data_IF_465762976565
#
_entry.id   IF_465762976565
#
_cell.length_a   1.000
_cell.length_b   1.000
_cell.length_c   1.000
_cell.angle_alpha   90.00
_cell.angle_beta   90.00
_cell.angle_gamma   90.00
#
_symmetry.space_group_name_H-M   'P 1'
#
loop_
_entity.id
_entity.type
_entity.pdbx_description
1 polymer ?
#
# COMPACT_ATOMS: atom_id res chain seq x y z
N UNK A 1 -8.60 -8.21 -9.54
CA UNK A 1 -7.32 -7.17 -9.46
C UNK A 1 -6.10 -8.16 -9.03
N UNK A 2 -5.17 -8.02 -9.64
CA UNK A 2 -3.74 -9.06 -8.83
C UNK A 2 -3.45 -8.37 -7.85
N UNK A 3 -3.55 -9.00 -6.18
CA UNK A 3 -2.68 -8.35 -5.00
C UNK A 3 -2.73 -9.36 -4.29
N UNK A 4 -1.38 -9.21 -3.35
CA UNK A 4 -0.35 -10.31 -2.96
C UNK A 4 -0.21 -9.04 -1.86
N UNK A 5 -0.67 -9.32 -0.36
CA UNK A 5 0.02 -8.83 0.96
C UNK A 5 1.35 -9.96 1.40
N UNK A 6 2.35 -8.39 1.49
CA UNK A 6 3.53 -9.03 1.66
C UNK A 6 3.46 -9.10 3.19
N UNK A 7 2.90 -8.71 3.96
CA UNK A 7 3.53 -8.18 5.74
C UNK A 7 1.88 -7.82 6.06
N UNK A 8 1.62 -8.38 7.30
CA UNK A 8 0.49 -7.68 7.96
C UNK A 8 0.78 -8.47 9.44
N UNK A 9 1.37 -7.43 9.97
CA UNK A 9 2.29 -7.02 11.43
C UNK A 9 1.58 -6.54 12.15
N UNK A 10 1.08 -7.28 13.38
CA UNK A 10 0.24 -6.14 14.66
C UNK A 10 1.36 -5.12 15.28
N UNK A 11 0.80 -4.09 15.27
CA UNK A 11 1.90 -2.86 15.89
C UNK A 11 1.16 -2.21 17.01
N UNK A 12 1.89 -2.57 18.28
CA UNK A 12 1.31 -1.36 19.14
C UNK A 12 1.59 0.03 18.85
N UNK A 13 0.61 0.94 19.12
CA UNK A 13 0.42 2.73 19.11
C UNK A 13 0.65 3.04 17.85
N UNK A 14 -0.52 2.49 16.77
CA UNK A 14 -0.82 3.01 15.98
C UNK A 14 -2.26 3.60 16.42
N UNK A 15 -2.93 4.84 16.27
CA UNK A 15 -3.86 5.74 16.22
C UNK A 15 -5.40 5.12 15.73
N UNK A 16 -4.63 5.03 14.08
CA UNK A 16 -5.78 4.63 12.99
C UNK A 16 -5.90 3.52 12.70
N UNK A 17 -5.32 2.35 13.58
CA UNK A 17 -5.57 1.04 12.92
C UNK A 17 -5.09 -0.13 14.35
N UNK A 18 -4.84 -1.24 14.20
CA UNK A 18 -4.21 -2.75 15.26
C UNK A 18 -3.05 -3.55 14.30
N UNK A 19 -2.95 -3.13 12.89
CA UNK A 19 -2.38 -3.93 11.84
C UNK A 19 -1.58 -3.13 11.16
N UNK A 20 -0.46 -3.05 10.68
CA UNK A 20 0.45 -2.30 9.64
C UNK A 20 0.01 -3.52 8.10
N UNK A 21 -0.87 -3.03 7.26
CA UNK A 21 -0.90 -4.23 5.79
C UNK A 21 0.05 -3.67 4.92
N UNK A 22 1.07 -4.04 4.47
CA UNK A 22 2.04 -4.34 3.22
C UNK A 22 1.56 -4.78 2.03
N UNK A 23 0.78 -4.49 1.53
CA UNK A 23 0.51 -4.92 -0.11
C UNK A 23 0.46 -4.23 -1.17
N UNK A 24 1.32 -5.28 -2.06
CA UNK A 24 1.75 -4.87 -3.39
C UNK A 24 0.58 -5.28 -4.50
N UNK A 25 -0.08 -4.31 -5.51
CA UNK A 25 -1.08 -4.71 -6.49
C UNK A 25 -0.81 -3.54 -7.67
N UNK A 26 -1.65 -4.59 -8.66
CA UNK A 26 -1.38 -3.60 -9.51
C UNK A 26 -2.69 -2.76 -10.29
N UNK A 27 -2.28 -1.28 -10.58
CA UNK A 27 -3.08 0.20 -11.18
C UNK A 27 -3.09 -0.04 -12.08
N UNK A 28 -4.72 -0.45 -12.99
CA UNK A 28 -5.00 0.22 -14.31
C UNK A 28 -4.53 1.99 -14.35
N UNK A 29 -4.29 2.54 -13.77
CA UNK A 29 -3.67 4.20 -14.07
C UNK A 29 -5.68 4.53 -13.92
N UNK A 30 -5.99 5.92 -14.33
CA UNK A 30 -6.62 6.37 -14.38
C UNK A 30 -6.64 7.99 -13.72
N UNK A 31 -8.00 8.79 -13.89
CA UNK A 31 -8.06 9.82 -13.21
C UNK A 31 -8.55 9.70 -11.78
N UNK A 32 -7.95 10.40 -10.73
CA UNK A 32 -7.42 10.34 -9.37
C UNK A 32 -8.74 11.18 -9.37
N UNK A 33 -10.00 11.18 -9.15
CA UNK A 33 -10.49 12.16 -8.83
C UNK A 33 -11.10 13.19 -7.53
N UNK A 34 -10.53 12.43 -6.62
CA UNK A 34 -10.18 12.94 -4.85
C UNK A 34 -8.78 13.72 -4.81
N UNK A 35 -7.84 13.55 -5.93
CA UNK A 35 -6.52 14.56 -5.66
C UNK A 35 -6.65 15.48 -6.95
N UNK A 36 -7.97 15.21 -7.79
CA UNK A 36 -7.59 16.13 -9.34
C UNK A 36 -6.64 15.54 -10.10
N UNK A 37 -5.82 14.92 -9.69
CA UNK A 37 -4.16 14.24 -10.33
C UNK A 37 -4.65 12.84 -11.47
N UNK A 38 -3.72 12.74 -12.61
CA UNK A 38 -3.78 11.35 -12.91
C UNK A 38 -2.97 10.34 -12.07
N UNK A 39 -3.28 9.37 -11.69
CA UNK A 39 -2.35 7.97 -11.24
C UNK A 39 -2.31 7.28 -12.44
N UNK A 40 -0.50 6.93 -12.33
CA UNK A 40 0.11 5.99 -13.63
C UNK A 40 -0.39 4.94 -13.35
N UNK A 41 0.01 4.23 -14.91
CA UNK A 41 -0.31 2.64 -15.03
C UNK A 41 0.55 2.05 -14.21
N UNK A 42 0.47 0.79 -13.58
CA UNK A 42 1.39 0.08 -13.02
C UNK A 42 1.01 -0.90 -11.35
N UNK A 43 2.69 -0.91 -11.06
CA UNK A 43 2.57 -1.62 -9.97
C UNK A 43 2.41 -0.95 -8.69
N UNK A 44 1.97 -1.12 -7.45
CA UNK A 44 1.86 -0.08 -6.57
C UNK A 44 2.26 -1.07 -5.56
N UNK A 45 3.16 -0.66 -4.32
CA UNK A 45 2.95 -0.91 -2.85
C UNK A 45 2.25 0.17 -2.18
N UNK A 46 1.23 -0.49 -1.29
CA UNK A 46 0.70 0.18 0.03
C UNK A 46 0.78 -0.41 1.38
N UNK A 47 1.62 0.69 2.31
CA UNK A 47 1.36 0.40 3.69
C UNK A 47 0.10 1.24 4.31
N UNK A 48 -0.42 0.70 4.78
CA UNK A 48 -1.52 0.84 5.40
C UNK A 48 -2.28 0.46 6.93
N UNK A 49 -2.38 1.37 7.77
CA UNK A 49 -2.70 0.88 9.06
C UNK A 49 -4.48 0.27 8.84
N UNK A 50 -4.41 -0.93 9.46
CA UNK A 50 -6.07 -1.86 9.00
C UNK A 50 -5.94 -2.28 10.39
N UNK A 51 -7.65 -2.60 10.72
CA UNK A 51 -8.25 -2.91 11.86
C UNK A 51 -8.88 -4.41 11.08
N UNK A 52 -8.42 -5.35 11.29
CA UNK A 52 -8.72 -6.86 11.39
C UNK A 52 -9.73 -7.35 12.28
N UNK A 53 -11.16 -7.22 11.97
CA UNK A 53 -12.35 -7.53 13.24
C UNK A 53 -13.00 -8.39 12.46
N UNK A 54 -13.06 -9.49 12.71
CA UNK A 54 -14.30 -10.71 12.75
C UNK A 54 -14.78 -10.73 10.78
N UNK A 55 -13.31 -10.79 10.46
CA UNK A 55 -12.92 -11.06 8.88
C UNK A 55 -13.19 -9.35 8.16
N UNK A 56 -13.86 -8.93 8.86
CA UNK A 56 -13.31 -7.13 8.22
C UNK A 56 -12.40 -6.64 8.55
N UNK A 57 -11.68 -6.22 7.21
CA UNK A 57 -10.19 -5.27 7.56
C UNK A 57 -10.77 -3.42 7.33
N UNK A 58 -11.18 -2.94 8.26
CA UNK A 58 -11.37 -1.58 8.33
C UNK A 58 -10.43 -0.70 8.20
N UNK A 59 -10.45 0.37 7.31
CA UNK A 59 -9.12 1.36 6.81
C UNK A 59 -9.54 2.45 6.88
N UNK A 60 -8.88 3.08 7.97
CA UNK A 60 -9.23 4.72 7.79
C UNK A 60 -8.74 5.70 6.48
N UNK A 61 -9.62 6.50 5.94
CA UNK A 61 -9.09 7.41 4.68
C UNK A 61 -8.10 7.95 4.65
N UNK A 62 -6.91 8.26 4.22
CA UNK A 62 -5.65 9.34 3.80
C UNK A 62 -4.57 9.06 5.12
N UNK A 63 -4.62 7.94 6.07
CA UNK A 63 -3.31 6.80 6.75
C UNK A 63 -2.63 6.41 5.79
N UNK A 64 -2.99 5.81 5.04
CA UNK A 64 -1.81 5.19 4.18
C UNK A 64 -1.33 5.94 3.30
N UNK A 65 -0.19 5.45 2.95
CA UNK A 65 0.72 5.55 1.74
C UNK A 65 0.64 4.42 0.11
N UNK A 66 0.69 5.40 -0.37
CA UNK A 66 1.27 4.49 -1.84
C UNK A 66 2.06 4.91 -2.60
N UNK A 67 3.29 3.92 -2.74
CA UNK A 67 4.47 4.66 -3.73
C UNK A 67 4.20 3.56 -4.86
N UNK A 68 4.50 4.16 -6.29
CA UNK A 68 4.68 3.26 -7.78
C UNK A 68 6.03 2.68 -7.63
N UNK A 69 6.01 1.58 -7.82
CA UNK A 69 7.19 0.72 -8.01
C UNK A 69 7.70 0.62 -9.50
N UNK A 70 6.67 0.53 -9.91
CA UNK A 70 6.81 0.19 -11.74
C UNK A 70 6.10 0.70 -12.94
N UNK A 71 6.09 1.99 -13.53
CA UNK A 71 5.25 2.01 -14.58
C UNK A 71 5.14 1.24 -15.89
N UNK A 72 3.69 0.89 -16.27
CA UNK A 72 3.50 -0.46 -17.32
C UNK A 72 2.43 -0.19 -18.01
N UNK A 73 2.34 -0.44 -19.49
CA UNK A 73 1.08 -0.18 -19.86
C UNK A 73 0.59 -1.36 -20.01
N UNK A 74 0.27 -2.76 -19.67
CA UNK A 74 0.01 -4.18 -19.42
C UNK A 74 0.50 -4.92 -17.87
N UNK A 75 -0.35 -5.46 -17.28
CA UNK A 75 -0.26 -6.15 -16.56
C UNK A 75 0.43 -7.60 -17.50
N UNK A 76 1.83 -8.26 -16.39
CA UNK A 76 2.63 -9.64 -16.99
C UNK A 76 2.76 -10.15 -15.42
N UNK A 77 2.77 -11.23 -15.62
CA UNK A 77 3.33 -11.99 -14.25
C UNK A 77 4.83 -11.30 -13.74
N UNK A 78 5.84 -11.90 -14.74
CA UNK A 78 7.21 -11.45 -14.56
C UNK A 78 7.31 -10.11 -14.28
N UNK A 79 6.71 -9.45 -14.07
CA UNK A 79 6.98 -7.94 -14.01
C UNK A 79 5.82 -7.79 -12.22
N UNK A 80 5.03 -8.32 -12.04
CA UNK A 80 4.55 -8.43 -11.09
C UNK A 80 5.65 -9.07 -9.75
N UNK A 81 6.12 -10.18 -10.06
CA UNK A 81 7.54 -10.56 -9.30
C UNK A 81 8.40 -10.12 -8.84
N UNK A 82 8.79 -8.67 -10.25
CA UNK A 82 9.78 -7.99 -9.94
C UNK A 82 9.49 -6.70 -9.02
N UNK A 83 8.01 -6.10 -9.13
CA UNK A 83 7.75 -5.34 -8.19
C UNK A 83 7.20 -6.28 -7.12
N UNK A 84 7.00 -6.98 -6.39
CA UNK A 84 7.09 -7.75 -5.39
C UNK A 84 8.35 -7.72 -4.81
N UNK A 85 9.46 -7.98 -5.26
CA UNK A 85 11.26 -7.95 -5.14
C UNK A 85 11.09 -6.06 -4.81
N UNK A 86 11.21 -5.44 -5.67
CA UNK A 86 11.14 -3.62 -5.45
C UNK A 86 10.34 -3.79 -3.99
N UNK A 87 9.21 -4.00 -3.87
CA UNK A 87 8.11 -3.98 -2.80
C UNK A 87 8.56 -4.14 -1.41
N UNK A 88 9.08 -5.07 -1.73
CA UNK A 88 9.94 -5.93 -0.34
C UNK A 88 10.94 -4.52 0.01
N UNK A 89 11.66 -4.55 -1.22
CA UNK A 89 13.08 -3.57 -1.09
C UNK A 89 12.51 -1.97 -0.01
N UNK A 90 11.23 -1.49 -0.71
CA UNK A 90 10.99 -0.38 -0.66
C UNK A 90 9.78 -0.47 0.75
N UNK A 91 9.44 -1.30 1.16
CA UNK A 91 8.47 -1.40 2.72
C UNK A 91 9.20 -0.82 3.66
N UNK A 92 10.36 -1.20 4.31
CA UNK A 92 10.86 -0.17 5.61
C UNK A 92 11.17 0.52 5.91
N UNK A 93 11.36 1.65 4.11
CA UNK A 93 10.92 3.01 4.04
C UNK A 93 9.51 3.96 4.33
N UNK A 94 8.54 3.12 3.67
CA UNK A 94 7.01 3.18 3.82
C UNK A 94 6.46 2.97 5.13
N UNK A 95 6.68 2.00 5.79
CA UNK A 95 6.46 1.51 7.29
C UNK A 95 6.89 3.12 8.26
N UNK A 96 8.09 3.25 7.99
CA UNK A 96 8.88 4.46 8.97
C UNK A 96 8.13 5.50 8.70
N UNK A 97 7.61 5.82 7.61
CA UNK A 97 6.80 7.16 6.77
C UNK A 97 5.43 6.93 7.69
N UNK A 98 4.87 6.19 7.41
CA UNK A 98 3.44 5.79 8.21
C UNK A 98 3.32 5.79 9.66
N UNK A 99 4.93 5.30 10.27
CA UNK A 99 4.73 5.01 11.75
C UNK A 99 4.73 6.63 12.10
N UNK A 100 5.88 7.48 11.53
CA UNK A 100 6.51 8.94 11.84
C UNK A 100 4.72 9.46 11.90
N UNK A 101 4.11 9.49 10.56
CA UNK A 101 2.56 10.05 10.94
C UNK A 101 1.96 10.30 11.93
N UNK A 102 0.98 8.77 12.08
CA UNK A 102 0.73 8.27 12.93
C UNK A 102 0.91 8.63 14.76
N UNK A 103 2.38 9.20 14.68
CA UNK A 103 3.41 9.38 15.93
C UNK A 103 2.57 11.30 16.11
N UNK A 104 2.66 12.02 14.62
CA UNK A 104 2.59 13.08 14.47
C UNK A 104 1.35 14.01 14.55
N UNK A 105 0.33 12.46 14.11
CA UNK A 105 -0.84 13.15 14.32
C UNK A 105 -1.64 12.68 15.48
#
# INVERSE_FOLDING_TARGET
MKRTVLESTPYEGLKSGSHLDVEVYYDKGGANYFCGGTTQRGYYVSVTPATHKNGMVSVVLFTGIKKLLLQTSRFSDKQFEQAVELGRAAAPELIAYVLEKEKAA
#
